data_IF_446571484256
#
_entry.id   IF_446571484256
#
_cell.length_a   1.000
_cell.length_b   1.000
_cell.length_c   1.000
_cell.angle_alpha   90.00
_cell.angle_beta   90.00
_cell.angle_gamma   90.00
#
_symmetry.space_group_name_H-M   'P 1'
#
loop_
_entity.id
_entity.type
_entity.pdbx_description
1 polymer ?
#
# COMPACT_ATOMS: atom_id res chain seq x y z
N UNK A 1 14.42 -29.68 -24.79
CA UNK A 1 14.07 -28.71 -23.64
C UNK A 1 13.33 -27.83 -24.99
N UNK A 2 12.02 -27.21 -24.75
CA UNK A 2 11.59 -26.53 -25.93
C UNK A 2 11.67 -25.37 -24.71
N UNK A 3 11.82 -24.00 -25.35
CA UNK A 3 12.05 -23.20 -24.34
C UNK A 3 10.52 -22.26 -24.72
N UNK A 4 10.07 -22.06 -23.49
CA UNK A 4 9.46 -21.30 -23.00
C UNK A 4 8.94 -19.74 -23.66
N UNK A 5 8.69 -19.83 -24.59
CA UNK A 5 8.53 -18.24 -24.85
C UNK A 5 8.02 -17.47 -23.82
N UNK A 6 9.04 -16.47 -23.08
CA UNK A 6 7.63 -15.77 -22.35
C UNK A 6 7.19 -14.58 -22.89
N UNK A 7 5.94 -14.97 -22.81
CA UNK A 7 4.76 -13.77 -23.44
C UNK A 7 4.88 -12.92 -23.36
N UNK A 8 5.52 -11.83 -23.73
CA UNK A 8 6.16 -10.44 -23.29
C UNK A 8 4.82 -9.91 -22.92
N UNK A 9 4.23 -8.66 -22.30
CA UNK A 9 2.84 -7.63 -22.46
C UNK A 9 3.37 -7.06 -24.09
N UNK A 10 2.50 -7.16 -24.75
CA UNK A 10 2.51 -6.02 -25.44
C UNK A 10 2.09 -4.82 -25.09
N UNK A 11 2.96 -3.98 -24.53
CA UNK A 11 3.21 -2.58 -23.94
C UNK A 11 2.37 -1.28 -25.08
N UNK A 12 1.98 -1.53 -26.51
CA UNK A 12 1.26 -0.53 -27.06
C UNK A 12 0.09 -0.56 -26.84
N UNK A 13 -0.58 -1.54 -26.83
CA UNK A 13 -2.15 -1.63 -26.08
C UNK A 13 -2.49 -1.15 -24.67
N UNK A 14 -1.65 -0.43 -23.83
CA UNK A 14 -1.76 0.10 -22.78
C UNK A 14 -1.80 2.07 -22.43
N UNK A 15 -2.89 2.07 -21.77
CA UNK A 15 -2.78 3.65 -21.53
C UNK A 15 -1.61 3.87 -20.94
N UNK A 16 -0.99 3.12 -20.27
CA UNK A 16 0.47 2.98 -19.74
C UNK A 16 1.23 2.24 -19.30
N UNK A 17 2.47 1.88 -19.06
CA UNK A 17 3.24 0.77 -18.52
C UNK A 17 3.72 1.27 -17.39
N UNK A 18 3.87 2.38 -16.68
CA UNK A 18 4.76 2.84 -15.78
C UNK A 18 3.55 2.83 -14.83
N UNK A 19 4.23 1.97 -13.64
CA UNK A 19 2.81 1.44 -12.57
C UNK A 19 4.80 1.83 -11.08
N UNK A 20 3.67 2.85 -10.01
CA UNK A 20 4.28 3.33 -8.93
C UNK A 20 3.85 2.31 -7.28
N UNK A 21 4.75 2.15 -6.94
CA UNK A 21 3.86 0.75 -6.05
C UNK A 21 4.62 1.61 -4.69
N UNK A 22 3.49 1.93 -3.59
CA UNK A 22 3.58 2.51 -2.29
C UNK A 22 3.54 1.71 -1.26
N UNK A 23 4.38 1.52 -0.10
CA UNK A 23 4.17 0.09 0.95
C UNK A 23 3.14 0.42 2.06
N UNK A 24 2.64 -0.01 2.63
CA UNK A 24 1.87 0.10 4.07
C UNK A 24 3.04 0.66 4.96
N UNK A 25 2.23 0.80 6.06
CA UNK A 25 2.93 1.18 7.51
C UNK A 25 4.24 0.02 8.33
N UNK A 26 5.36 0.81 8.42
CA UNK A 26 6.37 0.15 8.89
C UNK A 26 7.28 -0.85 7.96
N UNK A 27 6.94 -0.52 6.33
CA UNK A 27 7.46 -1.27 5.43
C UNK A 27 8.41 -0.18 4.50
N UNK A 28 8.90 -0.18 3.95
CA UNK A 28 9.29 0.81 2.46
C UNK A 28 9.53 0.03 0.99
N UNK A 29 10.26 0.65 0.02
CA UNK A 29 9.85 0.38 -1.11
C UNK A 29 10.57 -1.24 -1.30
N UNK A 30 11.75 -1.38 -0.36
CA UNK A 30 12.39 -3.08 -0.04
C UNK A 30 10.99 -4.21 -0.39
N UNK A 31 10.31 -4.20 0.26
CA UNK A 31 9.29 -5.05 0.22
C UNK A 31 8.83 -5.41 -0.65
N UNK A 32 8.72 -4.87 -2.32
CA UNK A 32 8.13 -4.87 -3.36
C UNK A 32 9.06 -5.42 -4.22
N UNK A 33 10.65 -5.90 -4.01
CA UNK A 33 11.33 -6.19 -4.84
C UNK A 33 10.79 -7.37 -5.59
N UNK A 34 10.18 -8.09 -5.28
CA UNK A 34 9.66 -9.78 -5.79
C UNK A 34 8.95 -8.76 -7.49
N UNK A 35 8.13 -8.36 -7.01
CA UNK A 35 7.22 -7.37 -7.49
C UNK A 35 7.38 -6.79 -8.57
N UNK A 36 8.27 -5.65 -8.28
CA UNK A 36 9.62 -4.98 -9.14
C UNK A 36 10.34 -5.84 -10.30
N UNK A 37 11.15 -6.99 -9.91
CA UNK A 37 11.46 -7.76 -10.77
C UNK A 37 10.53 -8.25 -11.73
N UNK A 38 9.18 -9.27 -11.57
CA UNK A 38 8.32 -9.55 -12.00
C UNK A 38 7.96 -8.29 -13.10
N UNK A 39 7.62 -7.20 -12.61
CA UNK A 39 6.89 -6.22 -13.89
C UNK A 39 7.75 -5.72 -14.31
N UNK A 40 9.25 -5.52 -14.19
CA UNK A 40 10.08 -5.02 -15.23
C UNK A 40 10.36 -6.60 -16.35
N UNK A 41 10.40 -6.85 -15.61
CA UNK A 41 10.73 -8.83 -16.62
C UNK A 41 9.62 -8.43 -17.58
N UNK A 42 8.36 -8.25 -17.54
CA UNK A 42 7.31 -8.35 -18.30
C UNK A 42 6.94 -6.67 -18.75
N UNK A 43 8.21 -5.97 -18.34
CA UNK A 43 8.48 -4.78 -20.04
C UNK A 43 7.67 -3.57 -19.02
N UNK A 44 6.85 -3.38 -18.10
CA UNK A 44 7.02 -2.32 -17.12
C UNK A 44 7.98 -1.59 -16.49
N UNK A 45 7.57 -0.31 -16.76
CA UNK A 45 9.02 0.90 -15.86
C UNK A 45 7.89 0.78 -14.37
N UNK A 46 8.71 0.80 -13.55
CA UNK A 46 8.39 0.29 -11.88
C UNK A 46 9.21 1.64 -11.21
N UNK A 47 8.41 1.89 -10.22
CA UNK A 47 8.99 3.14 -9.00
C UNK A 47 8.24 2.32 -8.18
N UNK A 48 9.34 1.85 -7.01
CA UNK A 48 8.62 1.93 -5.76
C UNK A 48 9.58 3.13 -4.84
N UNK A 49 8.45 3.81 -4.05
CA UNK A 49 8.47 5.02 -3.52
C UNK A 49 9.10 4.63 -1.80
N UNK A 50 10.00 5.16 -1.18
CA UNK A 50 10.18 5.17 0.48
C UNK A 50 9.19 6.85 0.35
N UNK A 51 8.14 5.92 1.50
CA UNK A 51 8.06 7.30 1.71
C UNK A 51 8.59 7.79 3.23
N UNK A 52 8.03 9.20 3.40
CA UNK A 52 9.02 10.26 4.72
C UNK A 52 9.36 9.08 5.73
N UNK A 53 10.60 9.07 6.47
CA UNK A 53 10.51 8.35 7.69
C UNK A 53 10.62 6.46 7.05
N UNK A 54 10.54 6.13 5.72
CA UNK A 54 10.04 4.99 5.54
C UNK A 54 11.67 4.37 4.87
N UNK A 55 11.35 2.87 5.18
CA UNK A 55 12.62 2.10 4.03
C UNK A 55 13.76 2.79 4.57
N UNK A 56 14.93 3.08 3.67
CA UNK A 56 16.12 4.06 3.70
C UNK A 56 16.15 5.68 3.61
N UNK A 57 14.88 6.26 4.04
CA UNK A 57 14.77 7.14 4.03
C UNK A 57 15.47 7.66 5.80
N UNK A 58 16.71 9.20 5.79
CA UNK A 58 16.79 9.75 6.44
C UNK A 58 16.14 10.53 7.59
N UNK A 59 15.20 10.72 7.37
CA UNK A 59 14.18 11.42 8.12
C UNK A 59 13.64 10.50 9.62
N UNK A 60 13.44 11.33 10.32
CA UNK A 60 13.29 10.44 11.60
C UNK A 60 11.48 10.80 11.64
N UNK A 61 11.01 9.61 11.86
CA UNK A 61 9.74 9.12 11.70
C UNK A 61 8.65 9.91 12.86
N UNK A 62 9.94 10.41 14.18
CA UNK A 62 9.03 11.14 14.94
C UNK A 62 8.51 12.10 14.76
N UNK A 63 8.90 12.97 14.05
CA UNK A 63 8.91 14.16 13.57
C UNK A 63 8.02 14.79 12.12
N UNK A 64 7.36 13.43 12.02
CA UNK A 64 6.20 13.50 11.36
C UNK A 64 4.96 13.92 11.93
N UNK A 65 4.42 15.26 11.32
CA UNK A 65 2.98 15.92 11.77
C UNK A 65 1.79 15.37 10.53
N UNK A 66 2.03 15.11 9.75
CA UNK A 66 1.03 15.09 8.28
C UNK A 66 0.95 13.93 7.61
N UNK A 67 -0.14 13.89 6.92
CA UNK A 67 -0.15 12.47 5.67
C UNK A 67 0.81 13.41 4.68
N UNK A 68 0.52 14.92 4.55
CA UNK A 68 1.14 15.81 3.38
C UNK A 68 2.59 15.36 3.56
N UNK A 69 3.32 15.73 4.65
CA UNK A 69 4.50 15.16 5.16
C UNK A 69 5.51 14.00 4.67
N UNK A 70 4.35 13.03 5.15
CA UNK A 70 4.22 11.67 4.78
C UNK A 70 4.52 11.13 3.35
N UNK A 71 3.63 11.42 2.91
CA UNK A 71 3.62 11.26 1.30
C UNK A 71 4.08 11.89 0.17
N UNK A 72 4.70 13.13 0.58
CA UNK A 72 5.99 14.21 0.12
C UNK A 72 6.15 13.47 -1.15
N UNK A 73 7.42 12.13 -1.27
CA UNK A 73 8.14 11.48 -1.80
C UNK A 73 7.53 11.25 -3.26
N UNK A 74 6.02 10.53 -2.63
CA UNK A 74 5.25 10.14 -3.75
C UNK A 74 4.80 11.33 -4.64
N UNK A 75 4.38 12.92 -4.10
CA UNK A 75 3.88 13.53 -4.91
C UNK A 75 4.92 14.42 -5.40
N UNK A 76 6.35 14.25 -5.05
CA UNK A 76 7.30 15.14 -5.48
C UNK A 76 7.56 14.03 -6.96
N UNK A 77 7.32 12.73 -7.04
CA UNK A 77 7.82 12.05 -8.24
C UNK A 77 6.02 12.24 -9.20
N UNK A 78 5.13 12.46 -8.41
CA UNK A 78 4.39 12.34 -9.92
C UNK A 78 4.18 14.23 -10.23
N UNK A 79 4.70 15.41 -9.55
CA UNK A 79 4.92 16.54 -10.04
C UNK A 79 5.99 16.61 -11.04
N UNK A 80 6.92 15.92 -10.96
CA UNK A 80 8.38 15.53 -11.87
C UNK A 80 7.37 14.98 -12.98
N UNK A 81 6.74 14.16 -13.33
CA UNK A 81 6.04 13.64 -14.07
C UNK A 81 5.52 14.52 -15.67
N UNK A 82 6.55 14.23 -16.63
CA UNK A 82 6.18 14.81 -17.81
C UNK A 82 4.76 15.36 -18.08
N UNK A 83 4.14 16.47 -18.90
CA UNK A 83 2.55 16.77 -19.07
C UNK A 83 2.15 15.56 -20.08
N UNK A 84 0.75 15.31 -19.98
CA UNK A 84 0.09 14.38 -20.54
C UNK A 84 0.59 12.52 -20.50
N UNK A 85 1.72 12.63 -19.20
CA UNK A 85 2.23 10.98 -18.77
C UNK A 85 0.95 10.94 -17.31
N UNK A 86 0.40 9.67 -17.56
CA UNK A 86 -0.14 8.88 -16.32
C UNK A 86 0.75 7.80 -15.81
N UNK A 87 0.53 7.29 -14.71
CA UNK A 87 0.80 6.45 -14.36
C UNK A 87 -0.01 4.97 -13.63
N UNK A 88 -0.28 3.95 -13.40
CA UNK A 88 -1.15 3.30 -13.02
C UNK A 88 -0.05 3.25 -10.98
N UNK A 89 -1.12 4.15 -9.80
CA UNK A 89 -0.48 4.05 -8.65
C UNK A 89 -1.26 2.32 -7.94
N UNK A 90 0.15 1.50 -6.97
CA UNK A 90 -0.23 0.37 -6.03
C UNK A 90 0.23 0.86 -4.77
N UNK A 91 -1.08 0.79 -4.09
CA UNK A 91 -0.81 1.52 -2.15
C UNK A 91 -1.75 0.20 -1.22
N UNK A 92 -0.86 -0.54 -0.39
CA UNK A 92 -0.47 -1.77 0.52
C UNK A 92 -0.95 -0.79 1.64
N UNK A 93 -2.25 -1.43 2.09
CA UNK A 93 -2.17 -1.28 3.78
C UNK A 93 -2.70 0.59 3.99
N UNK A 94 -1.84 0.63 4.98
CA UNK A 94 -1.69 2.58 4.86
C UNK A 94 -1.51 3.07 3.59
N UNK A 95 -0.47 2.42 2.90
CA UNK A 95 -0.38 3.10 1.42
C UNK A 95 -1.87 3.39 0.20
N UNK A 96 -2.86 2.70 0.73
CA UNK A 96 -4.25 3.19 0.75
C UNK A 96 -4.61 4.44 0.73
N UNK A 97 -4.29 4.97 1.70
CA UNK A 97 -4.63 6.35 2.49
C UNK A 97 -3.18 7.59 1.74
N UNK A 98 -2.25 7.29 1.49
CA UNK A 98 -1.04 7.44 0.90
C UNK A 98 -1.73 7.47 -0.71
N UNK A 99 -1.99 6.71 -1.50
CA UNK A 99 -2.51 6.98 -2.44
C UNK A 99 -3.65 7.42 -3.03
N UNK A 100 -4.59 7.70 -1.72
CA UNK A 100 -6.28 8.53 -1.91
C UNK A 100 -5.40 9.89 -1.74
N UNK A 101 -4.68 10.65 -1.13
CA UNK A 101 -4.18 11.62 -1.43
C UNK A 101 -3.63 11.99 -2.49
N UNK A 102 -2.68 11.36 -2.76
CA UNK A 102 -2.23 11.54 -4.26
C UNK A 102 -2.95 11.46 -5.63
N UNK A 103 -4.29 10.72 -5.70
CA UNK A 103 -5.68 11.25 -6.59
C UNK A 103 -6.22 11.93 -6.17
N UNK A 104 -6.71 12.56 -4.71
CA UNK A 104 -6.98 13.91 -4.90
C UNK A 104 -6.05 15.15 -5.21
N UNK A 105 -4.74 14.98 -5.51
CA UNK A 105 -4.42 16.22 -5.80
C UNK A 105 -3.20 15.93 -7.13
N UNK A 106 -3.30 15.12 -7.88
CA UNK A 106 -3.11 14.74 -9.30
C UNK A 106 -3.59 13.70 -9.78
N UNK A 107 -5.34 14.06 -10.13
CA UNK A 107 -6.49 13.04 -10.23
C UNK A 107 -5.66 12.82 -11.92
N UNK A 108 -5.39 13.85 -12.75
CA UNK A 108 -5.50 13.70 -14.19
C UNK A 108 -3.93 13.12 -14.34
N UNK A 109 -2.40 12.50 -13.86
CA UNK A 109 -1.85 11.99 -13.80
C UNK A 109 -2.09 10.91 -13.23
N UNK A 110 -2.85 10.05 -12.72
CA UNK A 110 -3.45 8.74 -12.13
C UNK A 110 -4.35 8.11 -13.23
N UNK A 111 -3.79 6.47 -13.89
CA UNK A 111 -4.98 6.22 -14.63
C UNK A 111 -5.40 5.29 -14.14
N UNK A 112 -4.84 4.93 -13.36
CA UNK A 112 -5.61 3.51 -12.44
C UNK A 112 -5.05 3.59 -11.37
N UNK A 113 -5.57 3.48 -10.15
CA UNK A 113 -5.41 3.41 -8.47
C UNK A 113 -5.73 1.68 -8.44
N UNK A 114 -4.63 1.03 -7.45
CA UNK A 114 -4.83 -0.11 -7.04
C UNK A 114 -4.74 -0.53 -5.70
N UNK A 115 -5.75 -0.47 -4.89
CA UNK A 115 -5.14 -0.65 -3.71
C UNK A 115 -5.49 -2.46 -3.24
N UNK A 116 -4.29 -2.92 -2.38
CA UNK A 116 -4.24 -4.17 -1.98
C UNK A 116 -3.91 -4.57 -0.91
N UNK A 117 -4.57 -5.05 -0.55
CA UNK A 117 -5.00 -4.91 1.35
C UNK A 117 -5.19 -3.25 1.55
N UNK A 118 -6.19 -2.39 1.71
CA UNK A 118 -5.50 -1.22 1.97
C UNK A 118 -6.45 -0.44 2.40
N UNK A 119 -6.66 0.38 3.00
CA UNK A 119 -7.25 1.37 3.81
C UNK A 119 -7.66 2.40 2.52
N UNK A 120 -8.91 1.71 1.53
CA UNK A 120 -9.80 2.33 0.93
C UNK A 120 -10.98 3.49 1.47
N UNK A 121 -10.22 4.37 2.22
CA UNK A 121 -11.28 5.01 2.35
C UNK A 121 -12.27 5.91 2.32
N UNK A 122 -13.22 6.71 3.15
CA UNK A 122 -14.66 8.11 2.12
C UNK A 122 -13.68 8.79 3.13
N UNK A 123 -14.57 9.98 2.62
CA UNK A 123 -14.02 11.51 2.82
C UNK A 123 -14.43 11.33 4.14
N UNK A 124 -13.27 12.37 4.81
CA UNK A 124 -13.71 12.67 6.33
C UNK A 124 -13.18 11.07 7.50
N UNK A 125 -12.88 10.19 6.78
CA UNK A 125 -12.23 8.96 7.55
C UNK A 125 -11.04 9.27 7.39
N UNK A 126 -9.89 8.56 8.63
CA UNK A 126 -8.80 8.71 8.73
C UNK A 126 -8.46 6.87 8.92
N UNK A 127 -7.39 6.58 8.73
CA UNK A 127 -6.35 4.94 8.58
C UNK A 127 -7.15 4.77 10.20
N UNK A 128 -7.25 4.93 10.96
CA UNK A 128 -7.41 4.51 12.65
C UNK A 128 -8.74 4.19 12.68
N UNK A 129 -9.60 5.27 12.02
CA UNK A 129 -10.96 4.95 12.48
C UNK A 129 -11.49 3.53 11.66
N UNK A 130 -10.77 2.78 10.76
CA UNK A 130 -10.97 1.63 10.29
C UNK A 130 -10.18 0.66 10.91
N UNK A 131 -9.32 1.08 11.22
CA UNK A 131 -8.79 -0.36 12.21
C UNK A 131 -9.39 -0.54 13.87
N UNK A 132 -9.66 0.62 14.43
CA UNK A 132 -10.95 0.66 15.14
C UNK A 132 -11.78 0.13 15.17
N UNK A 133 -12.55 -0.13 13.95
CA UNK A 133 -13.30 -0.84 13.90
C UNK A 133 -13.46 -2.59 14.26
N UNK A 134 -11.91 -3.33 14.06
CA UNK A 134 -11.81 -4.26 14.81
C UNK A 134 -11.68 -4.74 16.23
N UNK A 135 -12.28 -3.73 16.94
CA UNK A 135 -12.30 -4.01 18.89
C UNK A 135 -12.93 -5.24 19.08
N UNK A 136 -12.37 -6.06 19.14
CA UNK A 136 -12.50 -7.18 19.57
C UNK A 136 -11.70 -7.79 20.76
N UNK A 137 -12.17 -8.64 21.84
CA UNK A 137 -11.15 -9.43 23.02
C UNK A 137 -9.74 -9.76 22.63
N UNK A 138 -9.79 -10.39 21.18
CA UNK A 138 -8.25 -10.96 21.16
C UNK A 138 -7.52 -10.18 19.44
N UNK A 139 -7.82 -8.49 19.61
CA UNK A 139 -6.85 -7.83 18.19
C UNK A 139 -5.58 -8.15 18.59
N UNK A 140 -4.82 -9.01 17.49
CA UNK A 140 -3.57 -9.09 17.49
C UNK A 140 -2.69 -7.52 16.74
N UNK A 141 -3.43 -7.02 16.10
CA UNK A 141 -2.93 -5.45 15.36
C UNK A 141 -2.90 -4.96 16.83
N UNK A 142 -3.60 -4.53 18.05
CA UNK A 142 -3.64 -3.74 18.99
C UNK A 142 -2.41 -4.25 19.83
N UNK A 143 -1.95 -5.70 19.99
CA UNK A 143 -0.98 -6.78 20.88
C UNK A 143 0.38 -6.23 20.03
N UNK A 144 0.29 -6.00 18.96
CA UNK A 144 1.53 -5.87 18.04
C UNK A 144 1.94 -4.88 17.68
N UNK A 145 1.35 -3.56 18.71
CA UNK A 145 1.45 -2.59 18.51
C UNK A 145 2.59 -1.56 19.58
N UNK A 146 3.54 -1.28 19.57
CA UNK A 146 4.34 -0.55 20.81
C UNK A 146 4.47 0.99 20.65
N UNK A 147 3.56 2.14 21.02
CA UNK A 147 3.39 2.88 20.94
C UNK A 147 4.65 3.99 21.84
N UNK A 148 5.31 4.95 20.78
CA UNK A 148 6.58 5.91 21.19
C UNK A 148 6.24 6.81 21.29
N UNK A 149 6.53 7.85 22.54
CA UNK A 149 5.90 9.05 22.90
C UNK A 149 7.75 9.67 22.97
N UNK A 150 8.22 10.34 21.93
CA UNK A 150 9.02 11.01 21.50
C UNK A 150 9.30 12.71 22.05
N UNK A 151 7.98 13.16 21.89
CA UNK A 151 7.38 14.37 22.53
C UNK A 151 6.86 14.49 24.14
N UNK A 152 7.00 12.95 25.21
CA UNK A 152 6.92 13.23 26.24
C UNK A 152 5.71 12.73 26.31
N UNK A 153 5.51 11.92 27.55
CA UNK A 153 4.15 10.70 27.75
C UNK A 153 2.66 11.35 27.74
N UNK A 154 2.83 13.01 28.16
CA UNK A 154 1.40 13.41 28.29
C UNK A 154 0.97 14.21 26.76
N UNK A 155 1.64 13.55 25.56
CA UNK A 155 1.00 14.27 24.43
C UNK A 155 1.19 12.94 23.87
N UNK A 156 -0.27 12.78 22.36
CA UNK A 156 -0.10 11.84 21.89
C UNK A 156 0.89 11.14 21.01
N UNK A 157 1.43 9.74 21.08
CA UNK A 157 2.36 9.24 20.49
C UNK A 157 2.93 9.80 19.26
N UNK A 158 4.28 9.73 19.04
CA UNK A 158 4.44 10.20 17.74
C UNK A 158 4.74 9.13 16.73
N UNK A 159 4.41 7.83 16.92
CA UNK A 159 4.80 6.84 16.03
C UNK A 159 4.61 5.22 16.94
N UNK A 160 4.44 4.52 16.38
CA UNK A 160 4.87 3.16 16.91
C UNK A 160 5.48 2.09 15.73
N UNK A 161 6.03 1.04 16.86
CA UNK A 161 6.76 -0.19 16.30
C UNK A 161 5.77 -1.43 16.29
N UNK A 162 6.21 -2.03 15.44
CA UNK A 162 5.39 -3.42 14.88
C UNK A 162 6.25 -4.30 16.05
N UNK A 163 5.64 -5.25 16.94
CA UNK A 163 6.42 -6.40 17.67
C UNK A 163 6.90 -7.50 16.58
N UNK A 164 8.52 -7.48 16.64
CA UNK A 164 8.74 -8.32 16.00
C UNK A 164 8.48 -9.84 16.06
N UNK A 165 8.09 -10.12 17.46
CA UNK A 165 7.85 -11.60 18.04
C UNK A 165 6.16 -12.27 17.46
N UNK A 166 5.37 -11.18 17.03
CA UNK A 166 4.07 -10.71 16.69
C UNK A 166 4.23 -11.20 14.83
N UNK A 167 4.77 -10.46 14.56
CA UNK A 167 5.10 -10.06 12.86
C UNK A 167 4.60 -11.21 11.80
N UNK A 168 5.25 -12.49 12.56
CA UNK A 168 4.76 -13.97 11.44
C UNK A 168 3.24 -14.10 11.53
N UNK A 169 2.57 -14.23 12.85
CA UNK A 169 1.50 -14.09 12.59
C UNK A 169 0.46 -13.43 12.43
N UNK A 170 0.67 -11.99 11.92
CA UNK A 170 0.28 -10.86 11.87
C UNK A 170 -0.11 -10.73 10.34
N UNK A 171 1.19 -10.39 9.87
CA UNK A 171 1.34 -9.89 8.63
C UNK A 171 2.16 -10.81 7.46
N UNK A 172 2.79 -12.04 7.87
CA UNK A 172 3.58 -12.64 7.35
C UNK A 172 3.52 -14.43 7.59
N UNK A 173 2.08 -14.72 7.63
CA UNK A 173 1.72 -15.86 8.29
C UNK A 173 1.38 -16.89 6.97
N UNK A 174 1.56 -16.40 5.52
CA UNK A 174 1.79 -17.18 4.53
C UNK A 174 3.11 -17.09 3.64
N UNK A 175 3.89 -16.02 4.42
CA UNK A 175 5.18 -15.46 3.77
C UNK A 175 6.23 -16.59 4.01
N UNK A 176 7.44 -16.59 3.43
CA UNK A 176 8.65 -17.36 3.72
C UNK A 176 9.09 -16.84 4.23
N UNK A 177 10.21 -17.94 5.01
CA UNK A 177 11.17 -17.29 6.24
C UNK A 177 12.11 -16.58 5.85
N UNK A 178 12.52 -16.56 4.75
CA UNK A 178 13.66 -15.78 4.33
C UNK A 178 13.04 -14.26 3.91
N UNK A 179 11.87 -13.31 3.98
CA UNK A 179 11.09 -12.87 3.48
C UNK A 179 10.64 -11.97 4.89
N UNK A 180 10.60 -12.58 5.47
CA UNK A 180 11.04 -12.53 6.99
C UNK A 180 11.46 -11.95 8.29
N UNK A 181 12.48 -12.74 7.53
CA UNK A 181 14.12 -12.13 8.01
C UNK A 181 14.55 -10.97 7.10
N UNK A 182 14.03 -10.76 6.19
CA UNK A 182 14.54 -9.51 5.98
C UNK A 182 13.54 -8.59 6.73
N UNK A 183 12.08 -8.86 6.42
CA UNK A 183 11.02 -7.35 6.94
C UNK A 183 11.78 -7.64 8.92
N UNK A 184 12.16 -8.02 9.13
CA UNK A 184 12.47 -7.74 10.78
C UNK A 184 13.94 -6.95 10.74
N UNK A 185 14.40 -7.01 10.00
CA UNK A 185 15.78 -6.28 10.15
C UNK A 185 15.59 -4.58 9.18
N UNK A 186 14.46 -4.71 8.30
CA UNK A 186 13.94 -3.36 7.42
C UNK A 186 12.57 -2.50 7.40
N UNK A 187 11.89 -3.25 8.78
CA UNK A 187 10.79 -2.45 9.50
C UNK A 187 10.95 -1.62 10.20
N UNK A 188 10.05 -0.42 10.42
CA UNK A 188 10.87 0.93 10.70
C UNK A 188 9.66 1.28 11.57
N UNK A 189 9.48 1.88 12.33
CA UNK A 189 8.00 2.67 13.33
C UNK A 189 7.20 3.20 12.30
N UNK A 190 5.96 3.13 12.76
CA UNK A 190 4.72 3.85 11.44
C UNK A 190 4.69 5.32 12.32
N UNK A 191 4.83 6.35 11.57
CA UNK A 191 4.19 7.87 12.22
C UNK A 191 2.46 7.83 12.54
N UNK A 192 2.38 8.62 13.52
CA UNK A 192 1.06 8.44 14.13
C UNK A 192 0.64 9.52 13.63
N UNK A 193 0.61 10.20 13.33
CA UNK A 193 -0.37 11.74 13.26
C UNK A 193 -0.82 11.69 11.62
N UNK A 194 -0.02 11.31 10.74
CA UNK A 194 -0.26 10.31 9.41
C UNK A 194 -1.75 9.70 9.56
N UNK A 195 -1.68 8.63 10.47
CA UNK A 195 -2.82 7.88 10.77
C UNK A 195 -3.74 8.16 11.25
N UNK A 196 -3.64 9.60 12.49
CA UNK A 196 -5.04 9.50 13.01
C UNK A 196 -5.78 11.02 12.07
N UNK A 197 -4.94 11.46 10.50
CA UNK A 197 -5.57 12.00 9.70
C UNK A 197 -6.69 11.82 8.68
N UNK A 198 -7.57 12.60 9.01
CA UNK A 198 -8.77 12.26 8.22
C UNK A 198 -8.61 13.12 7.01
N UNK A 199 -8.64 12.08 5.78
CA UNK A 199 -8.57 12.22 4.01
C UNK A 199 -9.71 13.13 3.54
N UNK A 200 -9.48 14.57 2.89
CA UNK A 200 -10.31 14.91 2.19
C UNK A 200 -10.85 14.67 0.51
N UNK A 201 -11.23 13.63 0.40
CA UNK A 201 -11.70 13.48 -1.09
C UNK A 201 -12.90 13.90 -1.71
N UNK A 202 -12.82 14.15 -2.80
CA UNK A 202 -14.00 15.04 -3.83
C UNK A 202 -13.96 14.06 -5.09
N UNK A 203 -15.16 13.60 -5.64
CA UNK A 203 -16.08 12.93 -6.39
C UNK A 203 -15.11 13.43 -7.86
N UNK A 204 -14.93 15.28 -8.07
CA UNK A 204 -14.91 15.55 -8.91
C UNK A 204 -13.06 14.84 -9.47
N UNK A 205 -12.21 15.05 -7.70
CA UNK A 205 -10.38 14.40 -7.73
C UNK A 205 -10.85 13.11 -7.91
N UNK A 206 -10.23 12.84 -6.35
CA UNK A 206 -10.24 10.99 -5.99
C UNK A 206 -11.14 10.68 -6.74
N UNK A 207 -12.81 11.06 -6.98
CA UNK A 207 -14.24 10.20 -7.26
C UNK A 207 -13.37 9.88 -8.83
N UNK A 208 -12.89 11.05 -9.58
CA UNK A 208 -12.63 10.54 -11.08
C UNK A 208 -11.62 9.51 -11.48
N UNK A 209 -10.69 9.05 -10.85
CA UNK A 209 -9.84 8.15 -10.91
C UNK A 209 -10.17 6.71 -10.99
N UNK A 210 -10.01 6.06 -11.82
CA UNK A 210 -10.35 4.62 -12.20
C UNK A 210 -9.81 4.11 -10.76
N UNK A 211 -10.56 2.93 -10.06
CA UNK A 211 -10.17 2.61 -8.35
C UNK A 211 -10.15 0.64 -8.81
N UNK A 212 -9.42 0.05 -8.39
CA UNK A 212 -9.55 -1.62 -8.49
C UNK A 212 -8.53 -1.75 -6.56
N UNK A 213 -9.47 -3.08 -6.78
CA UNK A 213 -9.40 -3.40 -5.19
C UNK A 213 -8.82 -4.73 -5.23
N UNK A 214 -7.68 -5.33 -5.07
CA UNK A 214 -7.43 -6.68 -4.44
C UNK A 214 -7.12 -7.62 -2.93
N UNK A 215 -8.15 -8.06 -2.61
CA UNK A 215 -8.25 -8.35 -1.74
C UNK A 215 -8.02 -10.00 -1.50
N UNK A 216 -6.76 -9.86 0.40
CA UNK A 216 -5.65 -10.95 0.60
C UNK A 216 -7.16 -11.40 1.39
N UNK A 217 -6.61 -13.21 1.34
CA UNK A 217 -7.57 -14.00 2.02
C UNK A 217 -7.47 -14.05 3.16
N UNK A 218 -6.21 -14.66 3.24
CA UNK A 218 -5.44 -14.70 4.83
C UNK A 218 -5.27 -14.16 5.28
N UNK A 219 -5.66 -12.94 5.27
CA UNK A 219 -4.74 -11.61 5.94
C UNK A 219 -5.52 -11.03 7.76
N UNK A 220 -4.54 -11.43 8.17
CA UNK A 220 -4.41 -11.26 9.88
C UNK A 220 -4.67 -9.80 10.56
N UNK A 221 -3.97 -8.91 9.41
CA UNK A 221 -3.88 -7.57 9.58
C UNK A 221 -5.10 -6.83 9.57
N UNK A 222 -5.77 -7.24 8.12
CA UNK A 222 -7.07 -6.26 7.65
C UNK A 222 -7.98 -7.69 7.31
N UNK A 223 -8.62 -8.18 8.40
CA UNK A 223 -9.06 -9.84 8.01
C UNK A 223 -10.25 -8.80 6.64
N UNK A 224 -11.07 -9.89 5.58
CA UNK A 224 -11.87 -10.56 4.72
C UNK A 224 -12.77 -9.40 5.13
N UNK A 225 -13.33 -9.30 5.97
CA UNK A 225 -14.81 -8.65 6.41
C UNK A 225 -14.63 -7.29 6.42
N UNK A 226 -12.95 -6.66 7.09
CA UNK A 226 -13.21 -5.27 6.92
C UNK A 226 -13.01 -4.99 5.19
N UNK A 227 -12.11 -5.66 5.03
CA UNK A 227 -11.73 -5.26 3.65
C UNK A 227 -13.09 -4.84 1.96
N UNK A 228 -14.52 -5.83 2.38
CA UNK A 228 -15.26 -5.80 1.85
C UNK A 228 -16.20 -4.73 2.50
N UNK A 229 -15.77 -4.32 3.91
CA UNK A 229 -16.65 -3.11 4.41
C UNK A 229 -16.24 -2.23 3.50
N UNK A 230 -14.58 -1.96 3.55
CA UNK A 230 -15.00 -0.45 2.95
C UNK A 230 -14.59 -0.75 1.53
N UNK A 231 -15.10 -1.90 0.77
CA UNK A 231 -14.77 -1.81 -0.76
C UNK A 231 -16.80 -1.41 -0.72
N UNK A 232 -17.58 -2.05 0.31
CA UNK A 232 -18.71 -1.55 0.08
C UNK A 232 -19.06 -0.14 0.31
N UNK A 233 -17.99 0.52 1.30
CA UNK A 233 -18.74 2.09 1.79
C UNK A 233 -17.84 2.91 0.73
N UNK A 234 -16.70 2.60 -0.31
CA UNK A 234 -16.00 3.01 -1.24
C UNK A 234 -16.25 2.04 -2.66
N UNK A 235 -17.35 2.26 -2.92
CA UNK A 235 -17.26 1.17 -3.90
C UNK A 235 -16.29 1.40 -5.49
N UNK A 236 -14.22 0.43 -5.52
CA UNK A 236 -14.01 0.51 -6.49
C UNK A 236 -14.96 -0.07 -8.08
N UNK A 237 -14.33 0.61 -9.22
CA UNK A 237 -14.93 -0.37 -10.31
C UNK A 237 -14.97 -1.75 -10.69
N UNK A 238 -13.56 -2.40 -9.98
CA UNK A 238 -13.70 -4.27 -9.81
C UNK A 238 -12.68 -4.72 -8.46
N UNK A 239 -13.45 -5.52 -8.30
CA UNK A 239 -12.76 -6.22 -6.74
C UNK A 239 -12.33 -7.50 -7.42
N UNK A 240 -10.58 -7.66 -7.13
CA UNK A 240 -10.62 -8.97 -7.30
C UNK A 240 -9.23 -9.94 -5.62
N UNK A 241 -9.75 -11.11 -5.87
CA UNK A 241 -9.62 -11.60 -4.69
C UNK A 241 -7.82 -12.70 -5.01
N UNK A 242 -7.46 -12.61 -4.19
CA UNK A 242 -6.25 -12.80 -4.32
C UNK A 242 -5.46 -14.42 -2.81
N UNK A 243 -6.39 -15.78 -3.37
CA UNK A 243 -6.31 -16.49 -2.60
C UNK A 243 -4.70 -17.31 -1.87
N UNK A 244 -4.89 -17.38 -0.69
CA UNK A 244 -3.90 -17.68 0.12
C UNK A 244 -2.68 -16.86 0.29
N UNK A 245 -2.94 -15.91 -0.05
CA UNK A 245 -2.30 -14.30 0.12
C UNK A 245 -2.52 -13.99 1.71
N UNK A 246 -1.51 -13.51 2.67
CA UNK A 246 -1.53 -12.90 4.16
C UNK A 246 -1.42 -11.35 3.61
N UNK A 247 -1.56 -10.72 4.59
CA UNK A 247 -1.02 -9.28 4.27
C UNK A 247 -0.35 -8.65 3.69
N UNK A 248 1.16 -9.41 3.08
CA UNK A 248 2.26 -9.01 2.57
C UNK A 248 1.93 -9.59 1.19
N UNK A 249 1.24 -10.09 0.32
CA UNK A 249 1.14 -10.78 -0.79
C UNK A 249 1.93 -10.26 -1.57
N UNK A 250 2.81 -9.25 -1.63
CA UNK A 250 4.25 -9.09 -2.39
C UNK A 250 5.49 -10.23 -1.73
N UNK A 251 5.42 -11.00 -0.61
CA UNK A 251 6.00 -12.27 -0.23
C UNK A 251 5.40 -13.14 -0.38
N UNK A 252 4.02 -12.93 0.51
CA UNK A 252 3.62 -14.56 -0.13
C UNK A 252 2.83 -15.33 -0.56
N UNK A 253 2.47 -14.49 -2.42
CA UNK A 253 1.61 -14.79 -3.94
C UNK A 253 2.59 -13.55 -4.64
N UNK A 254 4.08 -13.48 -4.67
CA UNK A 254 4.05 -12.46 -5.86
C UNK A 254 3.97 -12.81 -7.52
N UNK A 255 4.30 -13.65 -7.74
CA UNK A 255 3.08 -14.33 -9.24
C UNK A 255 1.86 -14.23 -9.42
N UNK A 256 1.76 -14.30 -8.33
CA UNK A 256 -0.21 -14.13 -8.45
C UNK A 256 -0.71 -12.39 -8.35
N UNK A 257 -0.04 -11.69 -7.24
CA UNK A 257 -0.40 -10.45 -7.40
C UNK A 257 0.16 -9.60 -8.95
N UNK A 258 0.98 -9.87 -8.91
CA UNK A 258 1.99 -9.49 -10.61
C UNK A 258 1.01 -9.81 -11.48
N UNK A 259 0.29 -11.19 -11.25
CA UNK A 259 -0.81 -11.39 -12.80
C UNK A 259 -2.08 -10.55 -12.82
N UNK A 260 -2.26 -10.12 -11.67
CA UNK A 260 -3.71 -9.19 -10.76
C UNK A 260 -3.09 -7.87 -11.55
N UNK A 261 -2.01 -7.13 -11.00
CA UNK A 261 -1.31 -5.91 -11.55
C UNK A 261 -1.30 -5.92 -13.02
N UNK A 262 -1.00 -6.73 -13.64
CA UNK A 262 -1.02 -6.76 -15.78
C UNK A 262 -2.18 -7.13 -15.93
N UNK A 263 -3.08 -7.60 -15.86
CA UNK A 263 -4.51 -8.00 -15.64
C UNK A 263 -5.12 -6.18 -15.97
N UNK A 264 -5.16 -6.17 -14.39
CA UNK A 264 -5.69 -4.44 -13.89
C UNK A 264 -5.08 -3.48 -15.11
N UNK A 265 -3.73 -3.57 -15.26
CA UNK A 265 -3.34 -2.43 -16.24
C UNK A 265 -3.69 -2.70 -17.51
N UNK A 266 -4.17 -3.97 -18.10
CA UNK A 266 -4.98 -3.69 -19.71
C UNK A 266 -6.51 -3.57 -19.41
N UNK A 267 -7.02 -3.76 -18.18
CA UNK A 267 -8.30 -3.06 -18.36
C UNK A 267 -8.60 -1.38 -19.16
N UNK A 268 -9.08 -1.21 -20.24
CA UNK A 268 -9.50 -0.37 -21.07
C UNK A 268 -10.90 0.54 -20.62
#
# INVERSE_FOLDING_TARGET
MEGRVKEGVNVDDLETNHIVLVHGGGFGAWCWYKSIALLEESGYKVAAIDLTGSGVSSFDTNIITSLSQYVKPLTDFLEKLPEGKKVILVGHDFGGACISYAMEMFPLKISKAVFVAAAMLTSGQSTLDIISQQAGSNDLMQQAQTFIYANGNDHPPTSFDMDKSLLRDLLFNQSPTKDIALASVSMRSVPFAPVLEKVSLSDLKYGSVRRFYIETLEDNAIPISLQENMVNANPPEKVFRLKGADHSPFFSKPQALHKLLVEISKIL
#
